data_IF_940551703401
#
_entry.id   IF_940551703401
#
_cell.length_a   1.000
_cell.length_b   1.000
_cell.length_c   1.000
_cell.angle_alpha   90.00
_cell.angle_beta   90.00
_cell.angle_gamma   90.00
#
_symmetry.space_group_name_H-M   'P 1'
#
loop_
_entity.id
_entity.type
_entity.pdbx_description
1 polymer ?
#
# COMPACT_ATOMS: atom_id res chain seq x y z
N UNK A 1 23.08 -12.11 7.77
CA UNK A 1 22.17 -12.15 7.23
C UNK A 1 21.35 -11.65 7.48
N UNK A 2 20.94 -10.50 6.95
CA UNK A 2 19.58 -9.54 6.97
C UNK A 2 18.69 -9.76 6.29
N UNK A 3 17.59 -9.59 7.65
CA UNK A 3 16.03 -10.58 7.16
C UNK A 3 15.48 -9.38 6.45
N UNK A 4 15.13 -9.76 4.85
CA UNK A 4 14.20 -8.97 4.44
C UNK A 4 12.78 -8.26 4.52
N UNK A 5 12.71 -7.16 5.05
CA UNK A 5 11.65 -6.15 5.90
C UNK A 5 10.53 -5.87 3.89
N UNK A 6 9.17 -5.63 4.68
CA UNK A 6 8.46 -4.98 3.53
C UNK A 6 9.23 -3.30 3.39
N UNK A 7 9.04 -2.78 2.37
CA UNK A 7 8.66 -1.83 2.63
C UNK A 7 7.99 -0.60 3.61
N UNK A 8 6.89 -1.28 3.75
CA UNK A 8 6.25 -0.39 4.64
C UNK A 8 6.60 -0.48 5.80
N UNK A 9 7.04 -1.62 6.14
CA UNK A 9 7.81 -1.72 7.68
C UNK A 9 9.22 -0.86 7.55
N UNK A 10 9.81 -0.66 6.88
CA UNK A 10 10.66 0.37 6.76
C UNK A 10 10.25 1.85 6.97
N UNK A 11 9.47 1.94 6.45
CA UNK A 11 8.27 3.31 6.11
C UNK A 11 8.28 3.69 7.79
N UNK A 12 7.77 2.81 8.03
CA UNK A 12 7.50 3.32 9.55
C UNK A 12 8.04 3.03 10.64
N UNK A 13 9.38 2.95 10.40
CA UNK A 13 10.70 2.99 11.63
C UNK A 13 10.25 4.28 12.13
N UNK A 14 10.05 4.15 13.59
CA UNK A 14 9.72 5.67 14.30
C UNK A 14 10.77 6.94 14.43
N UNK A 15 12.19 6.60 14.21
CA UNK A 15 13.31 7.43 14.12
C UNK A 15 13.54 7.57 12.53
N UNK A 16 12.92 7.30 11.61
CA UNK A 16 13.40 7.29 10.33
C UNK A 16 13.61 8.85 9.73
N UNK A 17 15.33 9.07 9.34
CA UNK A 17 15.56 10.13 8.87
C UNK A 17 15.37 10.09 6.88
N UNK A 18 14.96 11.25 6.34
CA UNK A 18 14.75 11.30 5.09
C UNK A 18 16.64 11.26 4.47
N UNK A 19 17.22 10.30 4.00
CA UNK A 19 18.30 10.54 3.15
C UNK A 19 17.40 10.51 1.67
N UNK A 20 18.09 11.15 1.41
CA UNK A 20 17.57 11.75 -0.33
C UNK A 20 18.12 10.70 -1.20
N UNK A 21 19.14 10.63 -1.15
CA UNK A 21 19.60 8.91 -2.28
C UNK A 21 19.18 7.58 -1.96
N UNK A 22 18.92 7.47 -0.55
CA UNK A 22 18.33 6.38 -0.61
C UNK A 22 16.97 5.85 -0.96
N UNK A 23 16.16 7.34 -0.62
CA UNK A 23 14.87 7.19 -1.06
C UNK A 23 14.41 7.66 -2.60
N UNK A 24 15.52 8.44 -3.42
CA UNK A 24 15.34 7.66 -4.62
C UNK A 24 15.94 7.00 -5.77
N UNK A 25 16.60 6.22 -4.99
CA UNK A 25 17.31 4.91 -5.59
C UNK A 25 16.26 3.65 -4.90
N UNK A 26 15.13 3.40 -3.52
CA UNK A 26 14.15 3.02 -3.61
C UNK A 26 12.87 3.23 -4.90
N UNK A 27 12.67 4.69 -5.06
CA UNK A 27 11.65 5.38 -5.80
C UNK A 27 12.19 4.65 -7.43
N UNK A 28 13.34 5.03 -7.64
CA UNK A 28 13.40 4.40 -8.82
C UNK A 28 13.53 2.65 -9.30
N UNK A 29 13.46 2.38 -8.16
CA UNK A 29 14.05 0.93 -8.37
C UNK A 29 12.10 0.05 -8.62
N UNK A 30 11.62 0.78 -7.58
CA UNK A 30 10.03 0.79 -7.97
C UNK A 30 9.52 0.95 -9.60
N UNK A 31 9.83 2.19 -9.74
CA UNK A 31 9.70 2.81 -11.10
C UNK A 31 10.26 1.99 -12.45
N UNK A 32 11.13 1.75 -12.26
CA UNK A 32 11.91 0.75 -13.04
C UNK A 32 10.93 -0.60 -13.37
N UNK A 33 10.11 -1.19 -12.41
CA UNK A 33 9.38 -2.12 -12.09
C UNK A 33 8.17 -2.20 -12.85
N UNK A 34 7.30 -0.53 -12.61
CA UNK A 34 5.97 -0.23 -13.19
C UNK A 34 6.63 0.28 -14.77
N UNK A 35 7.48 0.36 -14.76
CA UNK A 35 7.92 1.00 -16.49
C UNK A 35 8.07 -0.76 -16.72
N UNK A 36 8.94 -1.42 -16.42
CA UNK A 36 8.58 -2.91 -17.30
C UNK A 36 7.02 -3.50 -17.60
N UNK A 37 6.17 -2.72 -16.35
CA UNK A 37 4.70 -3.94 -16.87
C UNK A 37 4.02 -2.46 -18.32
N UNK A 38 4.50 -1.48 -17.71
CA UNK A 38 3.61 -0.66 -18.69
C UNK A 38 4.07 -0.79 -20.23
N UNK A 39 5.47 -0.94 -20.11
CA UNK A 39 5.76 -1.32 -21.64
C UNK A 39 5.54 -2.22 -22.33
N UNK A 40 4.74 -3.55 -21.39
CA UNK A 40 3.93 -4.48 -22.22
C UNK A 40 2.59 -4.75 -22.38
N UNK A 41 2.22 -3.16 -21.61
CA UNK A 41 0.43 -3.14 -21.86
C UNK A 41 -0.07 -3.50 -20.23
N UNK A 42 -0.06 -3.88 -19.56
CA UNK A 42 -0.14 -3.90 -18.25
C UNK A 42 0.01 -2.90 -17.02
N UNK A 43 -0.75 -2.79 -16.16
CA UNK A 43 -0.90 -2.14 -15.40
C UNK A 43 -0.43 -2.46 -13.65
N UNK A 44 0.39 -2.55 -12.94
CA UNK A 44 0.54 -2.90 -11.83
C UNK A 44 -0.39 -3.35 -10.66
N UNK A 45 -1.23 -2.20 -10.30
CA UNK A 45 -2.48 -2.22 -9.85
C UNK A 45 -2.40 -1.78 -7.95
N UNK A 46 -1.43 -2.29 -7.68
CA UNK A 46 -0.94 -2.03 -6.25
C UNK A 46 0.22 -1.62 -6.12
N UNK A 47 0.70 -0.89 -6.47
CA UNK A 47 2.22 0.11 -6.09
C UNK A 47 2.03 0.79 -4.54
N UNK A 48 2.04 -0.20 -4.11
CA UNK A 48 2.44 0.34 -2.23
C UNK A 48 3.49 0.11 -1.79
N UNK A 49 3.79 0.27 -0.89
CA UNK A 49 4.74 -0.12 0.22
C UNK A 49 4.68 -1.99 1.06
N UNK A 50 3.47 -1.97 0.95
CA UNK A 50 3.25 -3.43 1.79
C UNK A 50 3.67 -4.68 0.16
N UNK A 51 3.72 -3.95 -0.73
CA UNK A 51 3.91 -5.01 -1.94
C UNK A 51 5.69 -5.10 -2.41
N UNK A 52 6.29 -4.26 -1.53
CA UNK A 52 7.97 -4.85 -1.74
C UNK A 52 8.68 -5.00 -0.28
N UNK A 53 9.54 -5.68 -0.88
CA UNK A 53 10.04 -6.41 -0.10
C UNK A 53 11.67 -5.57 -0.30
N UNK A 54 12.44 -4.99 0.45
CA UNK A 54 13.53 -4.40 0.86
C UNK A 54 14.58 -5.39 1.54
N UNK A 55 15.32 -5.36 0.68
CA UNK A 55 17.04 -5.98 0.98
C UNK A 55 17.73 -5.01 1.69
N UNK A 56 19.00 -5.91 2.38
CA UNK A 56 19.73 -4.68 2.70
C UNK A 56 20.90 -3.79 2.14
N UNK A 57 20.53 -3.76 1.31
CA UNK A 57 21.39 -2.52 0.14
C UNK A 57 20.08 -2.11 -0.07
N UNK A 58 19.22 -1.57 0.21
CA UNK A 58 18.20 -0.81 -0.02
C UNK A 58 17.60 -1.29 -1.40
N UNK A 59 17.97 -2.46 -1.46
CA UNK A 59 17.18 -2.78 -3.21
C UNK A 59 15.56 -3.17 -2.81
N UNK A 60 14.77 -3.06 -3.43
CA UNK A 60 13.31 -2.68 -3.52
C UNK A 60 12.59 -4.35 -4.63
N UNK A 61 11.74 -5.30 -4.26
CA UNK A 61 11.33 -6.28 -5.25
C UNK A 61 9.84 -6.68 -4.69
N UNK A 62 9.43 -6.19 -6.28
CA UNK A 62 7.93 -6.53 -5.91
C UNK A 62 7.48 -8.01 -5.57
N UNK A 63 6.44 -8.00 -4.92
CA UNK A 63 5.59 -9.46 -4.34
C UNK A 63 4.74 -8.95 -4.36
N UNK A 64 4.40 -10.07 -5.84
CA UNK A 64 2.87 -10.43 -6.27
C UNK A 64 1.80 -11.13 -5.01
N UNK A 65 1.02 -10.34 -5.59
CA UNK A 65 0.22 -10.58 -4.18
C UNK A 65 -0.50 -12.32 -4.37
N UNK A 66 -0.41 -13.25 -5.84
CA UNK A 66 -0.65 -14.43 -5.94
C UNK A 66 -0.21 -15.58 -5.15
N UNK A 67 1.01 -14.77 -4.67
CA UNK A 67 2.65 -16.06 -4.12
C UNK A 67 1.47 -15.75 -2.47
N UNK A 68 0.83 -15.57 -2.23
CA UNK A 68 -0.17 -15.36 -0.76
C UNK A 68 -0.57 -16.40 -0.54
N UNK A 69 -1.53 -17.13 -1.87
CA UNK A 69 -2.36 -17.72 -2.28
C UNK A 69 -2.84 -19.71 -1.89
N UNK A 70 -1.55 -20.00 -1.99
CA UNK A 70 -1.67 -21.15 -1.61
C UNK A 70 -1.72 -21.59 0.21
N UNK A 71 -2.63 -20.83 0.90
CA UNK A 71 -3.33 -21.55 1.85
C UNK A 71 -4.70 -21.80 1.28
N UNK A 72 -4.55 -23.16 1.30
CA UNK A 72 -5.81 -23.22 0.13
C UNK A 72 -6.79 -23.75 1.08
N UNK A 73 -7.84 -22.51 1.66
CA UNK A 73 -9.05 -22.14 1.90
C UNK A 73 -10.07 -22.87 1.14
N UNK A 74 -10.41 -24.39 1.36
CA UNK A 74 -11.53 -24.66 0.58
C UNK A 74 -12.99 -23.75 1.25
N UNK A 75 -13.26 -23.10 0.21
CA UNK A 75 -14.46 -22.69 1.03
C UNK A 75 -15.41 -22.87 -0.01
N UNK A 76 -15.97 -23.78 0.23
CA UNK A 76 -17.50 -24.57 0.12
C UNK A 76 -18.28 -23.85 0.12
N UNK A 77 -18.91 -23.54 -1.34
CA UNK A 77 -20.21 -23.06 -1.85
C UNK A 77 -20.93 -22.95 -0.87
N UNK A 78 -22.30 -21.79 -0.40
CA UNK A 78 -23.50 -22.69 0.33
C UNK A 78 -23.90 -20.88 0.27
N UNK A 79 -25.15 -20.92 -0.72
CA UNK A 79 -26.11 -19.89 -0.88
C UNK A 79 -26.77 -19.57 0.39
N UNK A 80 -27.59 -18.83 0.72
CA UNK A 80 -28.77 -18.67 1.96
C UNK A 80 -30.30 -19.16 1.17
N UNK A 81 -30.71 -20.33 1.73
CA UNK A 81 -31.88 -20.38 1.82
C UNK A 81 -32.62 -21.20 3.11
N UNK A 82 -32.84 -20.41 3.83
CA UNK A 82 -34.35 -20.41 4.75
C UNK A 82 -34.70 -21.59 5.57
N UNK A 83 -34.82 -21.83 6.77
CA UNK A 83 -35.72 -22.85 7.79
C UNK A 83 -34.92 -23.48 8.69
N UNK A 84 -35.09 -22.89 9.96
CA UNK A 84 -36.15 -23.50 11.13
C UNK A 84 -35.66 -24.61 11.98
N UNK A 85 -34.99 -24.79 13.06
CA UNK A 85 -35.29 -25.57 14.44
C UNK A 85 -34.44 -26.63 15.21
N UNK A 86 -34.12 -26.98 15.73
CA UNK A 86 -34.19 -27.70 17.08
C UNK A 86 -32.97 -28.43 17.67
N UNK A 87 -32.98 -27.65 18.52
CA UNK A 87 -32.48 -28.83 20.48
C UNK A 87 -31.61 -29.50 20.49
N UNK A 88 -30.59 -29.41 21.47
CA UNK A 88 -29.39 -30.25 21.77
C UNK A 88 -28.56 -29.68 22.79
N UNK A 89 -28.17 -30.18 23.85
CA UNK A 89 -27.35 -29.73 25.21
C UNK A 89 -25.64 -30.12 24.46
N UNK A 90 -24.26 -29.22 25.22
CA UNK A 90 -23.64 -29.06 26.18
C UNK A 90 -22.84 -30.54 25.69
N UNK A 91 -21.37 -30.28 24.97
CA UNK A 91 -20.37 -29.84 25.58
C UNK A 91 -19.44 -29.48 25.47
N UNK A 92 -19.28 -28.41 26.77
CA UNK A 92 -17.85 -27.41 27.00
C UNK A 92 -16.61 -28.24 27.18
N UNK A 93 -15.65 -27.61 26.11
CA UNK A 93 -14.31 -27.97 25.75
C UNK A 93 -13.87 -26.83 25.45
N UNK A 94 -12.99 -25.42 26.31
CA UNK A 94 -11.99 -24.83 26.44
C UNK A 94 -10.80 -25.01 25.53
N UNK A 95 -11.23 -24.96 23.84
CA UNK A 95 -10.22 -24.63 23.11
C UNK A 95 -9.91 -23.02 23.18
N UNK A 96 -8.91 -23.07 24.12
CA UNK A 96 -7.97 -21.63 23.67
C UNK A 96 -7.23 -21.67 22.48
N UNK A 97 -7.83 -21.78 21.40
CA UNK A 97 -7.22 -21.02 20.27
C UNK A 97 -6.75 -19.65 20.44
N UNK A 98 -5.49 -18.88 20.70
CA UNK A 98 -4.90 -18.17 20.94
C UNK A 98 -5.74 -16.57 20.32
N UNK A 99 -6.43 -16.16 21.24
CA UNK A 99 -6.95 -14.29 20.82
C UNK A 99 -6.04 -14.07 19.90
N UNK A 100 -4.38 -14.33 20.43
CA UNK A 100 -3.62 -13.36 19.39
C UNK A 100 -3.04 -13.65 18.04
N UNK A 101 -3.71 -15.00 17.49
CA UNK A 101 -3.63 -15.26 16.33
C UNK A 101 -4.48 -14.48 15.11
N UNK A 102 -5.59 -14.28 15.82
CA UNK A 102 -6.70 -13.81 15.23
C UNK A 102 -6.63 -12.55 15.04
N UNK A 103 -6.06 -11.79 16.27
CA UNK A 103 -5.50 -10.04 16.58
C UNK A 103 -4.82 -9.75 15.87
N UNK A 104 -3.78 -10.53 15.26
CA UNK A 104 -2.71 -10.26 14.61
C UNK A 104 -2.99 -10.51 13.03
N UNK A 105 -3.86 -11.34 12.80
CA UNK A 105 -4.39 -11.30 11.38
C UNK A 105 -5.15 -10.19 11.30
N UNK A 106 -6.41 -9.72 12.00
CA UNK A 106 -7.31 -8.48 11.66
C UNK A 106 -6.66 -7.47 12.19
N UNK A 107 -5.65 -7.28 12.89
CA UNK A 107 -4.42 -5.78 12.76
C UNK A 107 -3.73 -6.04 11.77
N UNK A 108 -3.36 -6.85 11.06
CA UNK A 108 -2.55 -6.81 9.73
C UNK A 108 -3.69 -6.45 8.59
N UNK A 109 -4.60 -6.99 8.41
CA UNK A 109 -5.46 -6.72 7.39
C UNK A 109 -6.22 -5.19 7.66
N UNK A 110 -6.55 -5.03 9.08
CA UNK A 110 -6.80 -3.37 8.87
C UNK A 110 -5.52 -2.49 9.02
N UNK A 111 -4.27 -2.84 8.55
CA UNK A 111 -3.16 -2.03 8.19
C UNK A 111 -3.12 -2.07 6.89
N UNK A 112 -3.29 -3.12 6.26
CA UNK A 112 -3.28 -2.96 4.56
C UNK A 112 -4.02 -2.65 3.92
N UNK A 113 -5.61 -2.33 4.48
CA UNK A 113 -6.94 -2.14 4.13
C UNK A 113 -6.88 -0.87 4.16
N UNK A 114 -6.33 -0.06 5.31
CA UNK A 114 -5.86 1.24 5.37
C UNK A 114 -4.95 1.94 4.34
N UNK A 115 -3.89 0.71 4.43
CA UNK A 115 -3.03 1.47 3.42
C UNK A 115 -3.38 1.76 1.89
N UNK A 116 -3.83 0.70 1.61
CA UNK A 116 -5.00 0.35 0.25
C UNK A 116 -5.86 1.62 -0.06
N UNK A 117 -6.76 2.28 0.81
CA UNK A 117 -7.17 3.10 0.99
C UNK A 117 -6.70 4.84 0.65
N UNK A 118 -5.04 4.82 1.33
CA UNK A 118 -4.23 6.10 0.66
C UNK A 118 -4.04 6.03 -0.56
N UNK A 119 -3.90 4.80 -1.40
CA UNK A 119 -3.07 4.98 -2.01
C UNK A 119 -3.95 4.72 -3.73
N UNK A 120 -5.07 3.93 -3.41
CA UNK A 120 -6.40 4.08 -4.44
C UNK A 120 -6.65 5.59 -5.35
N UNK A 121 -6.32 5.53 -6.52
CA UNK A 121 -6.44 7.00 -7.13
C UNK A 121 -7.98 7.49 -7.51
N UNK A 122 -8.15 8.87 -7.34
CA UNK A 122 -9.06 9.31 -7.79
C UNK A 122 -10.62 8.77 -8.41
N UNK A 123 -9.79 8.16 -9.78
CA UNK A 123 -10.56 7.46 -10.75
C UNK A 123 -10.98 6.55 -10.22
N UNK A 124 -10.31 5.42 -9.70
CA UNK A 124 -10.69 4.07 -8.47
C UNK A 124 -11.66 4.76 -7.53
N UNK A 125 -11.48 5.29 -6.98
CA UNK A 125 -12.39 6.04 -6.16
C UNK A 125 -13.93 6.13 -6.74
N UNK A 126 -13.49 6.68 -7.98
CA UNK A 126 -15.17 7.05 -8.63
C UNK A 126 -15.82 5.94 -9.46
N UNK A 127 -15.09 4.69 -9.12
CA UNK A 127 -15.25 3.37 -9.41
C UNK A 127 -14.74 2.83 -10.72
N UNK A 128 -14.19 3.38 -11.37
CA UNK A 128 -13.34 3.16 -12.26
C UNK A 128 -12.09 2.19 -12.43
N UNK A 129 -11.99 0.45 -13.32
CA UNK A 129 -11.22 0.09 -13.43
C UNK A 129 -9.47 0.64 -13.29
N UNK A 130 -8.70 -0.08 -12.36
CA UNK A 130 -7.53 0.32 -12.14
C UNK A 130 -6.47 0.02 -13.66
N UNK A 131 -5.94 1.12 -13.59
CA UNK A 131 -5.23 1.38 -15.20
C UNK A 131 -3.37 2.04 -14.85
N UNK A 132 -3.01 1.80 -15.72
CA UNK A 132 -1.14 2.37 -15.81
C UNK A 132 -1.46 3.88 -15.26
N UNK A 133 -2.20 4.71 -15.34
CA UNK A 133 -2.45 5.82 -14.83
C UNK A 133 -2.89 6.04 -13.24
N UNK A 134 -3.31 5.06 -12.59
CA UNK A 134 -3.74 4.65 -11.37
C UNK A 134 -2.26 4.21 -10.81
N UNK A 135 -1.49 3.45 -11.75
CA UNK A 135 -0.23 2.93 -11.17
C UNK A 135 0.71 4.07 -10.99
N UNK A 136 0.81 5.30 -11.74
CA UNK A 136 1.45 6.48 -11.68
C UNK A 136 0.88 7.52 -10.46
N UNK A 137 -0.41 7.54 -10.09
CA UNK A 137 -0.54 7.93 -8.87
C UNK A 137 -0.12 7.38 -7.54
N UNK A 138 -0.46 6.12 -7.36
CA UNK A 138 0.22 5.61 -6.63
C UNK A 138 1.59 5.72 -6.25
N UNK A 139 2.62 5.91 -7.68
CA UNK A 139 4.26 6.19 -7.02
C UNK A 139 3.71 7.74 -6.86
N UNK A 140 3.26 8.84 -7.20
CA UNK A 140 2.93 10.00 -5.83
C UNK A 140 2.56 9.84 -4.76
N UNK A 141 1.67 9.26 -4.60
CA UNK A 141 2.04 8.80 -2.98
C UNK A 141 3.07 8.01 -2.01
N UNK A 142 3.90 7.42 -2.97
CA UNK A 142 4.87 6.08 -2.57
C UNK A 142 5.76 7.38 -2.08
N UNK A 143 6.53 8.50 -3.44
CA UNK A 143 7.15 9.66 -3.16
C UNK A 143 6.90 10.41 -2.37
N UNK A 144 5.79 10.96 -1.77
CA UNK A 144 5.21 11.61 -0.84
C UNK A 144 5.71 10.78 0.70
N UNK A 145 5.14 9.81 0.53
CA UNK A 145 5.95 9.05 1.81
C UNK A 145 7.16 8.92 2.34
N UNK A 146 8.51 8.95 1.12
CA UNK A 146 9.50 8.56 0.85
C UNK A 146 10.16 9.68 1.86
N UNK A 147 9.71 10.78 1.11
CA UNK A 147 10.14 12.46 1.82
C UNK A 147 9.40 12.68 2.41
N UNK A 148 8.42 12.41 3.13
CA UNK A 148 7.59 12.82 4.62
C UNK A 148 7.47 11.34 5.58
N UNK A 149 8.00 11.54 6.47
CA UNK A 149 8.60 10.66 7.55
C UNK A 149 7.35 10.91 8.53
N UNK A 150 6.43 10.35 9.03
CA UNK A 150 5.39 10.58 9.81
C UNK A 150 5.18 9.57 11.06
N UNK A 151 5.28 10.35 12.43
CA UNK A 151 5.42 9.33 13.77
C UNK A 151 4.49 8.75 13.86
N UNK A 152 3.23 9.25 13.83
CA UNK A 152 2.07 8.28 13.96
C UNK A 152 1.08 8.11 12.98
N UNK A 153 0.05 7.15 13.32
CA UNK A 153 -1.03 5.90 12.32
C UNK A 153 -2.09 7.69 11.97
N UNK A 154 -2.47 8.41 12.96
CA UNK A 154 -3.27 9.90 13.12
C UNK A 154 -2.83 11.00 12.35
N UNK A 155 -1.65 10.94 12.75
CA UNK A 155 -0.54 12.23 11.49
C UNK A 155 -0.90 11.68 10.30
N UNK A 156 -0.60 10.50 10.21
CA UNK A 156 -0.47 9.55 8.13
C UNK A 156 -1.70 10.01 7.75
N UNK A 157 -2.91 9.60 8.42
CA UNK A 157 -4.46 9.72 8.17
C UNK A 157 -4.54 10.99 8.06
N UNK A 158 -4.40 11.76 8.86
CA UNK A 158 -4.58 13.23 8.08
C UNK A 158 -4.11 13.71 7.14
N UNK A 159 -2.64 13.59 7.23
CA UNK A 159 -2.06 13.91 5.91
C UNK A 159 -2.24 13.42 4.90
N UNK A 160 -2.69 11.96 4.77
CA UNK A 160 -2.85 11.33 3.41
C UNK A 160 -4.12 11.47 3.00
N UNK A 161 -5.12 12.03 4.01
CA UNK A 161 -6.51 13.09 3.49
C UNK A 161 -6.16 14.29 3.01
N UNK A 162 -5.41 14.81 3.17
CA UNK A 162 -4.90 16.13 2.63
C UNK A 162 -4.21 15.95 1.30
N UNK A 163 -3.25 15.00 1.33
CA UNK A 163 -2.81 14.63 0.06
C UNK A 163 -3.62 14.31 -1.32
N UNK A 164 -4.83 13.71 -0.66
CA UNK A 164 -5.75 13.23 -1.89
C UNK A 164 -6.31 15.10 -2.59
N UNK A 165 -6.19 15.84 -1.80
CA UNK A 165 -6.47 17.29 -2.49
C UNK A 165 -5.64 18.22 -2.28
N UNK A 166 -4.24 17.37 -3.15
CA UNK A 166 -3.01 17.99 -2.92
C UNK A 166 -2.18 18.50 -2.25
N UNK A 167 -2.47 18.72 -1.37
CA UNK A 167 -2.08 19.53 -0.43
C UNK A 167 -0.91 18.66 0.72
N UNK A 168 0.33 19.55 0.09
CA UNK A 168 1.70 18.94 0.95
C UNK A 168 1.58 19.83 2.16
N UNK A 169 2.59 19.32 2.87
CA UNK A 169 3.18 19.18 4.32
C UNK A 169 4.11 20.53 3.94
N UNK A 170 4.07 21.89 4.43
CA UNK A 170 4.73 22.94 4.53
C UNK A 170 6.50 22.83 4.38
N UNK A 171 6.50 21.47 5.48
CA UNK A 171 7.80 21.36 5.44
C UNK A 171 8.54 20.26 4.33
N UNK A 172 7.94 19.78 2.96
CA UNK A 172 8.74 19.01 2.44
C UNK A 172 8.71 20.03 0.65
N UNK A 173 7.47 20.85 1.00
CA UNK A 173 7.66 22.03 -0.39
C UNK A 173 8.88 22.61 0.15
N UNK A 174 9.24 23.19 1.52
CA UNK A 174 10.76 23.79 1.93
C UNK A 174 11.83 23.34 1.43
N UNK A 175 11.93 22.09 1.95
CA UNK A 175 13.01 20.81 2.63
C UNK A 175 13.42 20.42 1.01
N UNK A 176 12.42 20.04 0.48
CA UNK A 176 12.44 18.81 -1.06
C UNK A 176 11.28 19.34 -2.04
N UNK A 177 12.00 20.91 -2.62
CA UNK A 177 10.60 21.58 -4.10
C UNK A 177 10.73 21.48 -4.90
N UNK A 178 11.78 20.01 -5.07
CA UNK A 178 11.92 19.58 -6.74
C UNK A 178 10.94 17.70 -6.84
N UNK A 179 11.23 17.76 -5.41
CA UNK A 179 10.43 16.34 -5.16
C UNK A 179 9.30 16.42 -4.69
N UNK A 180 8.71 17.49 -4.53
CA UNK A 180 7.33 18.08 -3.89
C UNK A 180 6.82 18.55 -5.16
N UNK A 181 6.97 19.33 -6.06
CA UNK A 181 6.92 19.79 -7.36
C UNK A 181 6.45 18.25 -8.35
N UNK A 182 7.73 17.45 -8.51
CA UNK A 182 6.97 16.63 -8.95
C UNK A 182 5.88 15.13 -8.53
N UNK A 183 6.00 15.48 -7.12
CA UNK A 183 4.71 14.67 -6.66
C UNK A 183 4.06 15.07 -6.79
N UNK A 184 3.18 16.31 -6.81
CA UNK A 184 1.91 17.08 -7.42
C UNK A 184 1.68 16.74 -8.73
N UNK A 185 2.93 16.51 -9.83
CA UNK A 185 2.19 16.08 -10.96
C UNK A 185 2.02 14.67 -11.29
N UNK A 186 2.67 13.79 -10.31
CA UNK A 186 2.05 12.11 -10.54
C UNK A 186 0.95 12.59 -9.82
N UNK A 187 0.18 13.45 -8.65
CA UNK A 187 -0.79 12.97 -8.15
C UNK A 187 -2.11 13.98 -9.03
N UNK A 188 -2.07 13.94 -10.09
CA UNK A 188 -2.96 15.41 -10.89
C UNK A 188 -4.29 14.02 -10.87
N UNK A 189 -5.63 15.24 -10.23
CA UNK A 189 -6.60 13.95 -10.57
C UNK A 189 -7.17 13.49 -11.53
N UNK A 190 -6.55 14.02 -13.20
CA UNK A 190 -7.05 13.49 -13.92
C UNK A 190 -6.05 12.77 -14.74
N UNK A 191 -6.50 11.49 -14.91
CA UNK A 191 -5.72 10.28 -15.22
C UNK A 191 -4.75 10.95 -16.36
N UNK A 192 -5.53 11.44 -17.47
CA UNK A 192 -4.15 12.14 -18.84
C UNK A 192 -3.52 13.06 -18.51
N UNK A 193 -2.89 13.80 -17.06
CA UNK A 193 -2.50 14.77 -17.03
C UNK A 193 -1.18 14.41 -15.96
N UNK A 194 -1.02 13.36 -15.80
CA UNK A 194 -0.13 12.46 -15.07
C UNK A 194 0.82 12.30 -16.34
N UNK A 195 2.37 11.84 -15.83
CA UNK A 195 3.43 11.40 -17.00
C UNK A 195 2.84 9.97 -17.12
N UNK A 196 3.65 9.68 -18.33
CA UNK A 196 3.88 8.59 -19.24
C UNK A 196 4.92 8.14 -18.91
N UNK A 197 4.89 7.00 -18.20
CA UNK A 197 6.20 6.54 -18.66
C UNK A 197 7.08 5.74 -19.58
N UNK A 198 7.27 6.22 -20.38
CA UNK A 198 7.91 6.64 -21.83
C UNK A 198 9.49 4.99 -21.90
#
# INVERSE_FOLDING_TARGET
MGDNISLRQWLDKSQRTVNCFECLNIFRQIVEIVHVAHSQGNAVHNVMPSCFLMSSFSHASFMDPAICSDAEIKTTTLTPTHQQRCLGSDDFVSAKTSIASLSNSTCLLSKLRMEASWYTSPEEVAGALSSCASDIYQLGVLLFELFCPLSSTEEKSRTMSSLRHRVLPPQLLLKWPKEASFCLWLLQPEPSNRPTIG
#
